data_IF_672002189799
#
_entry.id   IF_672002189799
#
_cell.length_a   1.000
_cell.length_b   1.000
_cell.length_c   1.000
_cell.angle_alpha   90.00
_cell.angle_beta   90.00
_cell.angle_gamma   90.00
#
_symmetry.space_group_name_H-M   'P 1'
#
loop_
_entity.id
_entity.type
_entity.pdbx_description
1 polymer ?
#
# COMPACT_ATOMS: atom_id res chain seq x y z
N UNK A 1 10.03 8.37 -13.75
CA UNK A 1 9.17 8.57 -12.46
C UNK A 1 8.71 10.31 -13.19
N UNK A 2 7.53 10.33 -14.39
CA UNK A 2 6.97 11.44 -14.46
C UNK A 2 6.21 12.33 -13.54
N UNK A 3 6.55 13.59 -13.30
CA UNK A 3 5.49 14.80 -12.18
C UNK A 3 4.31 14.85 -13.13
N UNK A 4 3.47 14.51 -12.34
CA UNK A 4 1.85 14.80 -13.15
C UNK A 4 1.64 16.33 -13.74
N UNK A 5 0.83 16.43 -14.23
CA UNK A 5 -0.25 17.42 -14.21
C UNK A 5 -0.90 18.29 -12.92
N UNK A 6 -0.49 19.18 -12.43
CA UNK A 6 -1.13 19.27 -11.15
C UNK A 6 -2.54 19.79 -11.24
N UNK A 7 -3.62 19.11 -10.05
CA UNK A 7 -4.96 19.47 -10.88
C UNK A 7 -5.18 20.78 -10.31
N UNK A 8 -6.59 21.52 -10.71
CA UNK A 8 -7.39 22.36 -10.14
C UNK A 8 -7.83 22.06 -8.73
N UNK A 9 -8.28 20.68 -8.18
CA UNK A 9 -8.66 20.97 -7.46
C UNK A 9 -8.33 19.63 -6.78
N UNK A 10 -8.42 19.13 -5.41
CA UNK A 10 -7.73 18.16 -4.95
C UNK A 10 -9.11 17.68 -3.31
N UNK A 11 -9.31 16.42 -3.14
CA UNK A 11 -9.78 15.61 -2.48
C UNK A 11 -9.73 14.91 -1.54
N UNK A 12 -9.11 15.15 -0.08
CA UNK A 12 -8.50 14.87 0.71
C UNK A 12 -9.21 14.13 1.46
N UNK A 13 -9.26 12.58 1.76
CA UNK A 13 -10.00 12.07 2.92
C UNK A 13 -9.22 11.87 3.95
N UNK A 14 -10.35 12.11 5.16
CA UNK A 14 -9.38 12.02 6.76
C UNK A 14 -9.53 10.98 7.42
N UNK A 15 -9.78 9.78 6.71
CA UNK A 15 -9.44 8.67 6.68
C UNK A 15 -8.32 7.64 5.61
N UNK A 16 -7.18 7.04 5.74
CA UNK A 16 -6.55 7.29 4.22
C UNK A 16 -5.26 5.66 5.21
N UNK A 17 -5.63 4.96 6.15
CA UNK A 17 -4.94 4.60 6.88
C UNK A 17 -5.88 3.49 7.51
N UNK A 18 -5.50 2.54 8.05
CA UNK A 18 -5.89 1.58 9.18
C UNK A 18 -6.65 1.28 10.33
N UNK A 19 -6.38 2.90 11.14
CA UNK A 19 -6.51 3.13 12.06
C UNK A 19 -7.71 4.04 11.99
N UNK A 20 -7.99 5.01 13.12
CA UNK A 20 -9.24 5.98 13.38
C UNK A 20 -9.37 7.18 12.57
N UNK A 21 -10.06 7.31 12.06
CA UNK A 21 -10.24 8.71 11.05
C UNK A 21 -10.11 9.99 11.70
N UNK A 22 -9.41 10.68 11.14
CA UNK A 22 -9.15 12.36 11.42
C UNK A 22 -9.97 12.79 11.58
N UNK A 23 -9.60 14.16 12.44
CA UNK A 23 -10.99 14.84 13.05
C UNK A 23 -10.36 15.97 11.87
N UNK A 24 -11.20 17.02 11.39
CA UNK A 24 -10.62 18.00 10.31
C UNK A 24 -9.93 18.82 11.35
N UNK A 25 -8.99 19.81 11.37
CA UNK A 25 -8.12 20.78 11.34
C UNK A 25 -8.57 22.38 10.83
N UNK A 26 -9.17 22.17 9.80
CA UNK A 26 -9.13 23.66 8.78
C UNK A 26 -10.84 23.18 8.21
N UNK A 27 -11.40 24.48 8.43
CA UNK A 27 -12.42 24.76 7.29
C UNK A 27 -12.66 25.52 6.17
N UNK A 28 -13.96 25.83 5.60
CA UNK A 28 -14.34 26.12 4.61
C UNK A 28 -13.73 27.60 4.40
N UNK A 29 -13.34 28.21 3.86
CA UNK A 29 -12.27 29.32 3.73
C UNK A 29 -11.14 29.38 4.13
N UNK A 30 -10.83 28.72 4.71
CA UNK A 30 -9.07 28.65 5.35
C UNK A 30 -8.09 28.44 4.51
N UNK A 31 -7.01 29.54 3.95
CA UNK A 31 -5.90 29.03 2.89
C UNK A 31 -4.91 28.09 3.40
N UNK A 32 -4.40 26.95 2.52
CA UNK A 32 -3.74 26.23 3.28
C UNK A 32 -2.43 25.88 2.59
N UNK A 33 -0.95 25.48 3.06
CA UNK A 33 -0.14 25.62 2.18
C UNK A 33 0.05 23.72 1.82
N UNK A 34 1.06 23.61 0.55
CA UNK A 34 1.46 21.99 1.15
C UNK A 34 1.92 21.60 1.99
N UNK A 35 2.36 20.32 2.75
CA UNK A 35 2.37 20.04 4.07
C UNK A 35 1.89 20.40 5.02
N UNK A 36 0.73 21.30 4.75
CA UNK A 36 -0.15 21.80 6.14
C UNK A 36 -1.17 20.73 6.78
N UNK A 37 -1.17 20.20 7.92
CA UNK A 37 -1.55 19.36 8.70
C UNK A 37 -3.27 19.91 8.45
N UNK A 38 -3.85 19.05 7.91
CA UNK A 38 -5.47 19.43 7.59
C UNK A 38 -6.51 18.69 8.39
N UNK A 39 -5.92 17.39 8.92
CA UNK A 39 -6.42 16.10 9.55
C UNK A 39 -5.46 15.83 10.75
N UNK A 40 -6.16 15.62 12.20
CA UNK A 40 -5.55 14.74 13.44
C UNK A 40 -6.26 13.61 13.91
N UNK A 41 -6.25 13.04 14.78
CA UNK A 41 -6.56 12.23 15.51
C UNK A 41 -6.07 11.64 16.69
N UNK A 42 -6.86 11.91 17.99
CA UNK A 42 -6.23 11.75 19.16
C UNK A 42 -5.96 10.00 19.35
N UNK A 43 -6.54 9.29 18.81
CA UNK A 43 -6.42 8.16 19.09
C UNK A 43 -5.16 6.93 18.69
N UNK A 44 -4.73 6.16 19.72
CA UNK A 44 -3.85 5.47 19.98
C UNK A 44 -2.89 4.95 18.31
N UNK A 45 -4.11 4.53 17.70
CA UNK A 45 -3.97 4.33 15.89
C UNK A 45 -4.20 4.96 14.93
N UNK A 46 -3.49 5.64 14.64
CA UNK A 46 -4.06 7.02 13.50
C UNK A 46 -2.62 7.11 12.69
N UNK A 47 -2.92 8.30 11.66
CA UNK A 47 -1.80 9.09 10.78
C UNK A 47 -2.23 9.76 10.26
N UNK A 48 -1.96 11.35 10.70
CA UNK A 48 -1.91 12.80 9.97
C UNK A 48 -2.56 12.80 8.77
N UNK A 49 -2.71 13.93 8.31
CA UNK A 49 -3.47 14.09 7.02
C UNK A 49 -3.13 15.37 6.74
N UNK A 50 -2.66 15.48 5.35
CA UNK A 50 -1.64 16.94 4.96
C UNK A 50 -2.56 17.40 3.99
N UNK A 51 -2.38 18.68 3.56
CA UNK A 51 -2.28 19.53 1.97
C UNK A 51 -1.88 18.71 1.39
N UNK A 52 -1.90 18.53 0.08
CA UNK A 52 -1.34 18.05 -1.13
C UNK A 52 -0.66 19.14 -2.13
N UNK A 53 -1.19 20.38 -1.30
CA UNK A 53 -1.13 21.38 -2.83
C UNK A 53 -1.51 22.77 -1.54
N UNK A 54 -0.91 23.96 -2.24
CA UNK A 54 -1.40 24.97 -1.59
C UNK A 54 -2.40 25.43 -2.25
N UNK A 55 -3.24 26.28 -1.54
CA UNK A 55 -4.53 27.03 -2.23
C UNK A 55 -5.53 27.59 -0.86
N UNK A 56 -6.66 27.25 -1.31
CA UNK A 56 -8.44 27.78 -0.13
C UNK A 56 -9.07 25.91 -0.22
N UNK A 57 -9.40 26.01 1.51
CA UNK A 57 -10.39 24.79 1.66
C UNK A 57 -11.90 25.56 0.79
N UNK A 58 -12.31 24.88 0.33
CA UNK A 58 -13.09 25.25 -0.42
C UNK A 58 -14.95 24.13 0.25
N UNK A 59 -14.25 22.91 1.47
CA UNK A 59 -15.66 22.57 1.88
C UNK A 59 -14.88 20.98 2.77
N UNK A 60 -15.44 20.99 3.63
CA UNK A 60 -15.29 19.97 4.46
C UNK A 60 -16.61 18.82 4.43
N UNK A 61 -16.53 18.55 3.88
CA UNK A 61 -17.86 17.24 3.31
C UNK A 61 -17.21 15.43 3.43
N UNK A 62 -19.02 15.06 3.84
CA UNK A 62 -18.72 13.55 3.40
C UNK A 62 -19.04 12.97 1.90
N UNK A 63 -17.39 12.44 1.40
CA UNK A 63 -17.49 12.02 -0.23
C UNK A 63 -17.56 10.61 -0.35
N UNK A 64 -17.04 9.97 -1.46
CA UNK A 64 -16.81 8.31 -1.77
C UNK A 64 -15.48 8.14 -1.32
N UNK A 65 -15.37 7.61 -0.37
CA UNK A 65 -13.62 6.50 -0.30
C UNK A 65 -13.55 5.66 -1.31
N UNK A 66 -12.03 5.70 -1.90
CA UNK A 66 -11.91 4.69 -2.74
C UNK A 66 -12.09 3.33 -2.40
N UNK A 67 -11.96 2.66 -1.28
CA UNK A 67 -11.52 1.57 -0.71
C UNK A 67 -12.79 0.83 0.33
N UNK A 68 -13.45 2.06 0.54
CA UNK A 68 -14.36 1.70 1.46
C UNK A 68 -16.02 2.07 1.60
N UNK A 69 -16.60 1.12 1.63
CA UNK A 69 -18.31 0.98 1.59
C UNK A 69 -18.90 2.54 1.87
N UNK A 70 -18.38 3.19 2.91
CA UNK A 70 -19.05 4.52 3.34
C UNK A 70 -18.09 5.44 2.67
N UNK A 71 -19.06 6.48 3.53
CA UNK A 71 -18.26 8.03 2.66
C UNK A 71 -17.84 8.35 4.59
N UNK A 72 -16.52 9.20 3.64
CA UNK A 72 -15.31 9.88 4.35
C UNK A 72 -15.50 11.64 4.88
N UNK A 73 -15.85 12.19 5.92
CA UNK A 73 -15.11 13.56 5.36
C UNK A 73 -13.84 13.62 4.68
N UNK A 74 -14.24 14.21 3.64
CA UNK A 74 -12.77 14.83 2.53
C UNK A 74 -12.85 16.42 2.79
N UNK A 75 -11.85 16.66 2.65
CA UNK A 75 -11.33 18.37 2.72
C UNK A 75 -10.72 18.41 1.07
N UNK A 76 -11.70 19.60 0.67
CA UNK A 76 -11.72 19.99 -1.01
C UNK A 76 -10.82 21.32 -0.90
N UNK A 77 -10.11 21.05 -1.50
CA UNK A 77 -9.17 22.12 -1.55
C UNK A 77 -9.13 22.61 -3.09
N UNK A 78 -9.33 23.91 -3.76
CA UNK A 78 -9.09 24.64 -4.26
C UNK A 78 -7.04 24.93 -5.01
N UNK A 79 -6.64 24.12 -5.77
CA UNK A 79 -5.45 24.33 -6.00
C UNK A 79 -4.75 26.13 -6.63
N UNK A 80 -4.21 26.69 -5.96
CA UNK A 80 -3.74 27.97 -6.39
C UNK A 80 -2.26 27.75 -7.61
N UNK A 81 -2.04 26.34 -7.80
CA UNK A 81 -0.53 25.96 -8.66
C UNK A 81 0.45 26.49 -7.83
N UNK A 82 0.54 27.18 -6.98
CA UNK A 82 1.99 28.09 -6.27
C UNK A 82 3.01 27.28 -5.70
N UNK A 83 2.40 26.27 -5.02
CA UNK A 83 3.28 25.25 -4.26
C UNK A 83 3.72 25.79 -3.26
N UNK A 84 3.24 26.75 -2.68
CA UNK A 84 3.49 27.59 -1.04
C UNK A 84 4.08 25.93 -0.11
N UNK A 85 4.94 25.85 0.46
CA UNK A 85 5.46 25.13 1.65
C UNK A 85 4.70 25.36 2.75
N UNK A 86 4.47 25.04 3.92
CA UNK A 86 4.08 25.09 5.21
C UNK A 86 5.62 25.48 5.64
N UNK A 87 5.17 26.39 6.73
CA UNK A 87 7.09 26.45 7.52
C UNK A 87 6.69 25.44 7.75
N UNK A 88 6.15 24.52 8.86
CA UNK A 88 6.69 23.32 9.62
C UNK A 88 7.47 22.15 8.22
N UNK A 89 6.97 22.73 7.26
CA UNK A 89 8.31 21.89 6.06
C UNK A 89 9.65 21.83 6.10
N UNK A 90 10.37 21.48 6.74
CA UNK A 90 11.62 21.51 7.36
C UNK A 90 12.66 20.48 7.97
N UNK A 91 13.76 20.22 7.52
CA UNK A 91 14.75 19.33 7.89
C UNK A 91 14.56 19.18 9.26
N UNK A 92 14.53 17.59 9.59
CA UNK A 92 14.19 17.36 11.32
C UNK A 92 15.92 16.90 11.11
N UNK A 93 16.64 16.33 10.47
CA UNK A 93 18.13 15.67 10.76
C UNK A 93 18.37 14.86 10.08
N UNK A 94 19.48 14.59 9.79
CA UNK A 94 20.32 13.54 8.98
C UNK A 94 20.85 12.22 9.82
N UNK A 95 20.71 11.57 8.72
CA UNK A 95 21.07 9.92 9.53
C UNK A 95 21.93 9.56 10.54
N UNK A 96 22.96 10.58 11.08
CA UNK A 96 24.10 10.78 11.68
C UNK A 96 23.25 11.94 13.41
N UNK A 97 22.71 12.74 12.94
CA UNK A 97 22.80 13.21 14.14
C UNK A 97 21.01 13.13 14.60
N UNK A 98 20.32 12.34 13.57
CA UNK A 98 18.70 12.60 14.53
C UNK A 98 18.58 11.14 15.13
N UNK A 99 17.84 11.24 16.01
CA UNK A 99 17.46 10.26 17.72
C UNK A 99 16.72 9.47 17.05
N UNK A 100 16.53 8.36 17.32
CA UNK A 100 15.38 7.16 16.98
C UNK A 100 13.92 7.72 17.56
N UNK A 101 14.05 8.35 18.67
CA UNK A 101 12.77 9.23 18.87
C UNK A 101 12.14 10.29 18.30
N UNK A 102 13.57 10.95 17.87
CA UNK A 102 13.23 12.05 16.54
C UNK A 102 12.56 11.20 15.09
N UNK A 103 13.40 10.32 14.80
CA UNK A 103 12.64 9.24 13.47
C UNK A 103 11.16 9.22 13.29
N UNK A 104 10.76 8.60 14.39
CA UNK A 104 9.59 7.97 15.19
C UNK A 104 8.61 9.51 15.23
N UNK A 105 8.67 10.66 16.14
CA UNK A 105 8.49 11.34 15.59
C UNK A 105 7.57 11.94 14.49
N UNK A 106 9.05 12.62 13.45
CA UNK A 106 9.51 13.10 12.28
C UNK A 106 8.20 12.11 11.39
N UNK A 107 8.10 10.73 11.49
CA UNK A 107 7.31 9.61 10.41
C UNK A 107 5.90 9.84 10.84
N UNK A 108 5.77 10.07 12.45
CA UNK A 108 4.29 10.54 13.10
C UNK A 108 3.36 11.56 12.41
N UNK A 109 4.21 12.94 12.53
CA UNK A 109 4.12 14.06 11.95
C UNK A 109 3.96 14.20 10.77
N UNK A 110 4.66 13.45 10.14
CA UNK A 110 4.82 13.47 8.49
C UNK A 110 2.93 12.45 8.07
N UNK A 111 2.35 12.17 8.80
CA UNK A 111 1.24 10.87 8.27
C UNK A 111 1.90 9.80 7.58
N UNK A 112 3.08 9.20 7.82
CA UNK A 112 3.37 8.25 7.13
C UNK A 112 2.89 6.43 7.33
N UNK A 113 2.50 5.57 6.60
CA UNK A 113 1.74 5.10 6.47
C UNK A 113 2.50 4.06 5.40
N UNK A 114 2.20 2.20 5.66
CA UNK A 114 2.85 1.26 5.01
C UNK A 114 2.12 1.26 3.98
N UNK A 115 2.72 1.34 2.43
CA UNK A 115 2.33 1.66 0.91
C UNK A 115 2.25 0.17 0.09
N UNK A 116 2.67 -0.74 1.13
CA UNK A 116 2.68 -1.96 0.39
C UNK A 116 1.11 -2.76 0.88
N UNK A 117 -0.02 -1.93 1.07
CA UNK A 117 -1.12 -2.33 1.35
C UNK A 117 -2.53 -1.86 2.17
N UNK A 118 -1.95 -2.59 3.39
CA UNK A 118 -2.66 -2.27 4.75
C UNK A 118 -3.06 -0.84 5.12
N UNK A 119 -1.64 0.17 4.54
CA UNK A 119 -1.58 1.57 5.17
C UNK A 119 -1.51 1.63 6.66
N UNK A 120 -1.06 0.47 7.09
CA UNK A 120 -0.59 0.25 8.64
C UNK A 120 0.28 1.96 9.48
N UNK A 121 -0.33 2.68 9.98
CA UNK A 121 0.74 3.70 10.57
C UNK A 121 2.29 3.21 11.07
N UNK A 122 3.63 3.95 9.75
CA UNK A 122 4.69 3.58 10.05
C UNK A 122 5.50 3.45 11.62
N UNK A 123 5.18 4.55 12.02
CA UNK A 123 5.71 4.83 13.78
C UNK A 123 5.12 3.82 14.52
N UNK A 124 3.82 3.51 14.42
CA UNK A 124 3.49 2.09 15.52
C UNK A 124 4.21 1.24 15.28
N UNK A 125 4.38 0.88 13.86
CA UNK A 125 4.78 -0.25 13.68
C UNK A 125 6.26 -0.61 13.69
N UNK A 126 7.42 0.76 14.10
CA UNK A 126 8.28 0.64 14.63
C UNK A 126 8.46 0.78 16.28
N UNK A 127 7.47 1.19 16.51
CA UNK A 127 7.53 1.59 18.11
C UNK A 127 7.20 0.06 18.91
N UNK A 128 7.27 -0.89 18.53
CA UNK A 128 6.81 -2.42 18.70
C UNK A 128 7.77 -2.76 20.00
N UNK A 129 7.11 -3.54 20.99
CA UNK A 129 7.90 -3.04 22.59
C UNK A 129 8.39 -5.15 21.98
N UNK A 130 8.30 -5.50 20.95
CA UNK A 130 9.18 -6.94 20.83
C UNK A 130 10.41 -6.41 20.57
N UNK A 131 11.27 -7.78 20.77
CA UNK A 131 12.61 -7.76 20.27
C UNK A 131 12.92 -7.87 18.60
N UNK A 132 13.31 -6.88 18.34
CA UNK A 132 13.27 -7.03 16.01
C UNK A 132 14.66 -7.17 16.48
N UNK A 133 15.49 -7.86 15.39
CA UNK A 133 16.39 -7.95 14.87
C UNK A 133 16.92 -7.67 13.13
N UNK A 134 16.19 -7.08 12.45
CA UNK A 134 15.97 -7.49 10.92
C UNK A 134 14.49 -6.42 10.53
N UNK A 135 15.39 -5.13 9.85
CA UNK A 135 13.82 -4.45 9.35
C UNK A 135 14.33 -5.46 7.75
N UNK A 136 12.97 -5.62 7.45
CA UNK A 136 13.14 -5.93 5.91
C UNK A 136 12.39 -4.92 4.82
N UNK A 137 13.08 -4.29 4.09
CA UNK A 137 12.64 -3.87 2.60
C UNK A 137 11.53 -4.69 2.01
N UNK A 138 10.42 -4.58 1.65
CA UNK A 138 9.72 -5.56 0.35
C UNK A 138 9.86 -4.61 -1.16
N UNK A 139 10.84 -4.83 -1.79
CA UNK A 139 10.99 -4.33 -3.06
C UNK A 139 10.29 -5.84 -4.10
N UNK A 140 9.73 -6.58 -3.59
CA UNK A 140 8.49 -7.52 -4.60
C UNK A 140 7.59 -6.78 -5.13
N UNK A 141 7.43 -6.69 -6.41
CA UNK A 141 6.03 -5.55 -7.22
C UNK A 141 5.28 -6.77 -7.66
N UNK A 142 5.07 -7.96 -7.12
CA UNK A 142 4.51 -9.09 -8.02
C UNK A 142 3.61 -9.03 -8.52
N UNK A 143 2.15 -7.99 -7.98
CA UNK A 143 0.97 -7.70 -8.13
C UNK A 143 1.54 -7.05 -10.33
N UNK A 144 0.94 -7.56 -11.04
CA UNK A 144 0.60 -8.01 -12.42
C UNK A 144 0.64 -6.28 -12.99
N UNK A 145 1.48 -5.92 -13.43
CA UNK A 145 1.66 -4.59 -14.40
C UNK A 145 1.85 -3.11 -13.19
N UNK A 146 2.02 -3.43 -12.02
CA UNK A 146 2.77 -2.46 -10.95
C UNK A 146 4.12 -2.54 -11.13
N UNK A 147 4.60 -1.64 -11.43
CA UNK A 147 5.90 -1.33 -11.12
C UNK A 147 6.84 0.03 -10.83
N UNK A 148 5.91 0.82 -9.51
CA UNK A 148 6.00 1.89 -8.95
C UNK A 148 7.55 1.84 -8.26
N UNK A 149 7.47 1.05 -7.27
CA UNK A 149 8.73 0.42 -6.55
C UNK A 149 9.88 0.86 -7.46
N UNK A 150 9.83 -0.73 -8.44
CA UNK A 150 10.71 -0.62 -9.35
C UNK A 150 11.85 0.77 -9.86
N UNK A 151 10.73 1.52 -10.20
CA UNK A 151 11.27 2.98 -10.48
C UNK A 151 11.93 3.53 -9.67
N UNK A 152 11.26 3.49 -8.35
CA UNK A 152 11.79 4.08 -7.37
C UNK A 152 13.21 3.31 -6.80
N UNK A 153 13.20 2.29 -6.69
CA UNK A 153 14.63 1.09 -6.76
C UNK A 153 15.71 2.19 -7.87
N UNK A 154 15.57 2.23 -9.40
CA UNK A 154 16.12 2.83 -10.32
C UNK A 154 16.81 3.92 -9.98
N UNK A 155 15.86 5.21 -9.97
CA UNK A 155 15.55 6.52 -10.19
C UNK A 155 16.04 7.14 -8.73
N UNK A 156 15.64 6.35 -7.75
CA UNK A 156 16.10 7.03 -6.19
C UNK A 156 16.38 6.57 -5.03
N UNK A 157 17.97 5.42 -5.45
CA UNK A 157 18.23 4.41 -4.78
C UNK A 157 18.64 5.07 -3.89
N UNK A 158 19.02 6.00 -3.42
CA UNK A 158 19.97 6.67 -2.54
C UNK A 158 18.62 7.00 -0.93
N UNK A 159 17.53 7.14 -1.85
CA UNK A 159 16.42 7.65 -0.38
C UNK A 159 15.85 6.33 0.30
N UNK A 160 15.59 5.29 -0.54
CA UNK A 160 15.44 4.35 -0.22
C UNK A 160 16.37 3.54 0.78
N UNK A 161 17.67 3.61 0.50
CA UNK A 161 18.45 2.89 0.61
C UNK A 161 18.82 3.74 2.59
N UNK A 162 18.36 5.17 2.54
CA UNK A 162 18.71 6.19 3.60
C UNK A 162 17.21 5.94 4.14
N UNK A 163 16.56 5.43 3.93
CA UNK A 163 14.77 5.26 4.35
C UNK A 163 15.42 4.32 5.08
N UNK A 164 16.13 3.09 4.61
CA UNK A 164 16.08 1.97 5.08
C UNK A 164 16.54 2.34 6.46
N UNK A 165 18.18 2.29 6.42
CA UNK A 165 19.41 3.21 7.70
C UNK A 165 17.80 3.99 9.13
N UNK A 166 17.13 4.85 8.48
CA UNK A 166 16.34 5.52 9.37
C UNK A 166 15.39 4.52 9.89
N UNK A 167 15.29 3.51 8.88
CA UNK A 167 14.10 2.38 9.84
C UNK A 167 14.80 1.77 11.13
N UNK A 168 16.17 1.10 10.41
CA UNK A 168 16.85 0.59 10.99
C UNK A 168 17.08 1.05 12.31
N UNK A 169 17.52 2.61 12.35
CA UNK A 169 17.72 3.07 13.43
C UNK A 169 16.71 3.84 14.55
N UNK A 170 15.66 3.83 13.97
CA UNK A 170 14.06 4.19 14.72
C UNK A 170 14.08 2.99 15.24
N UNK A 171 13.89 1.92 15.12
CA UNK A 171 14.05 0.23 15.20
C UNK A 171 15.05 -0.12 16.40
N UNK A 172 16.03 0.14 16.08
CA UNK A 172 16.96 0.16 17.41
C UNK A 172 17.91 -1.51 16.47
N UNK A 173 17.76 -1.36 15.25
CA UNK A 173 18.02 -2.55 14.31
C UNK A 173 19.29 -2.36 13.49
N UNK A 174 20.41 -3.28 13.93
CA UNK A 174 21.55 -3.38 13.05
C UNK A 174 21.39 -3.98 11.52
N UNK A 175 20.13 -5.19 11.29
CA UNK A 175 20.41 -5.64 10.34
C UNK A 175 19.47 -4.88 9.39
N UNK A 176 19.42 -4.55 7.87
CA UNK A 176 18.48 -4.12 7.10
C UNK A 176 18.47 -5.11 6.00
N UNK A 177 17.58 -5.54 5.21
CA UNK A 177 17.84 -6.23 4.13
C UNK A 177 16.42 -5.12 3.24
N UNK A 178 16.91 -5.51 1.22
CA UNK A 178 15.92 -5.28 0.26
C UNK A 178 15.74 -6.49 -0.72
N UNK A 179 14.79 -6.78 -0.24
CA UNK A 179 14.43 -7.71 -1.17
C UNK A 179 13.79 -7.56 -2.76
N UNK A 180 14.64 -8.24 -4.11
CA UNK A 180 14.54 -7.89 -4.96
C UNK A 180 13.79 -8.81 -5.76
N UNK A 181 13.06 -8.88 -6.80
CA UNK A 181 12.61 -9.91 -7.39
C UNK A 181 14.14 -9.87 -8.75
N UNK A 182 14.26 -11.40 -9.25
CA UNK A 182 15.00 -11.73 -9.93
C UNK A 182 14.49 -10.97 -11.76
N UNK A 183 13.55 -10.54 -12.06
CA UNK A 183 12.87 -9.82 -13.03
C UNK A 183 13.30 -8.35 -13.37
N UNK A 184 14.26 -7.93 -12.02
CA UNK A 184 14.76 -6.28 -11.97
C UNK A 184 16.37 -6.51 -11.85
N UNK A 185 16.99 -7.12 -12.59
CA UNK A 185 18.52 -7.02 -12.60
C UNK A 185 19.40 -5.86 -12.39
N UNK A 186 19.09 -4.34 -13.41
CA UNK A 186 19.25 -3.14 -13.08
C UNK A 186 18.99 -2.80 -11.71
N UNK A 187 17.60 -2.75 -11.01
CA UNK A 187 17.51 -2.55 -9.63
C UNK A 187 18.39 -3.26 -8.83
N UNK A 188 18.71 -4.29 -8.74
CA UNK A 188 19.61 -5.41 -8.26
C UNK A 188 20.99 -4.56 -8.13
N UNK A 189 21.32 -4.04 -9.21
CA UNK A 189 22.53 -3.60 -9.53
C UNK A 189 22.87 -2.87 -8.99
N UNK A 190 21.73 -1.51 -9.18
CA UNK A 190 22.12 -0.37 -8.48
C UNK A 190 22.24 -0.45 -7.05
N UNK A 191 21.33 -0.73 -6.51
CA UNK A 191 21.14 -0.89 -5.11
C UNK A 191 22.47 -1.92 -4.41
N UNK A 192 23.15 -2.71 -4.68
CA UNK A 192 24.46 -3.48 -4.76
C UNK A 192 25.20 -2.63 -4.64
N UNK A 193 25.69 -1.80 -6.01
CA UNK A 193 26.82 -0.90 -5.80
C UNK A 193 26.48 0.41 -4.83
N UNK A 194 25.29 0.89 -4.29
CA UNK A 194 24.85 1.96 -4.10
C UNK A 194 25.15 1.82 -2.39
N UNK A 195 24.96 0.15 -2.03
CA UNK A 195 24.84 -0.20 -0.83
C UNK A 195 26.99 -0.84 -0.73
N UNK A 196 27.77 -0.72 -1.18
CA UNK A 196 28.87 -1.27 -1.83
C UNK A 196 29.41 -0.66 -0.27
N UNK A 197 30.32 -1.77 0.99
CA UNK A 197 30.76 -1.48 2.00
C UNK A 197 30.26 -1.23 3.00
N UNK A 198 29.06 -0.90 2.80
CA UNK A 198 28.12 -1.08 4.03
C UNK A 198 27.32 -2.87 4.82
N UNK A 199 28.06 -3.15 5.28
CA UNK A 199 27.86 -4.70 5.98
C UNK A 199 26.62 -4.97 6.66
N UNK A 200 25.99 -3.48 7.58
CA UNK A 200 24.45 -3.35 7.67
C UNK A 200 23.32 -3.85 6.66
N UNK A 201 23.71 -3.54 5.52
CA UNK A 201 22.71 -3.13 4.68
C UNK A 201 22.57 -4.91 3.63
N UNK A 202 21.60 -5.76 3.72
CA UNK A 202 21.95 -6.74 2.24
C UNK A 202 20.71 -6.57 1.28
N UNK A 203 21.41 -7.05 -0.20
CA UNK A 203 20.52 -7.01 -0.87
C UNK A 203 20.38 -8.44 -1.33
N UNK A 204 18.80 -9.13 -1.26
CA UNK A 204 18.70 -10.27 -1.25
C UNK A 204 17.92 -10.60 -2.92
N UNK A 205 18.02 -11.45 -3.81
CA UNK A 205 17.48 -11.88 -4.86
C UNK A 205 16.15 -12.73 -4.76
N UNK A 206 15.20 -12.28 -5.10
CA UNK A 206 14.24 -13.69 -4.95
C UNK A 206 13.38 -14.19 -6.07
N UNK A 207 12.93 -15.35 -6.44
CA UNK A 207 13.01 -15.00 -7.19
C UNK A 207 10.57 -14.77 -7.80
N UNK A 208 11.11 -14.23 -9.21
CA UNK A 208 9.83 -13.54 -9.62
C UNK A 208 8.34 -14.77 -9.67
N UNK A 209 7.55 -14.46 -8.34
CA UNK A 209 6.45 -15.41 -8.40
C UNK A 209 5.34 -14.27 -7.64
N UNK A 210 3.76 -14.97 -7.84
CA UNK A 210 3.09 -14.39 -7.39
C UNK A 210 2.86 -15.42 -6.10
N UNK A 211 2.13 -15.01 -5.21
CA UNK A 211 2.42 -13.78 -4.40
C UNK A 211 4.08 -13.40 -3.46
N UNK A 212 4.78 -13.69 -3.93
CA UNK A 212 6.12 -13.30 -3.14
C UNK A 212 6.58 -12.64 -2.29
N UNK A 213 5.60 -11.07 -2.70
CA UNK A 213 5.80 -10.15 -2.40
C UNK A 213 4.70 -10.15 -1.00
N UNK A 214 4.09 -11.43 -0.71
CA UNK A 214 2.90 -11.00 0.84
C UNK A 214 3.84 -11.59 1.93
N UNK A 215 4.03 -10.50 2.77
CA UNK A 215 5.22 -10.78 4.04
C UNK A 215 5.66 -12.09 4.55
N UNK A 216 4.37 -12.80 4.53
CA UNK A 216 4.96 -14.12 5.03
C UNK A 216 5.62 -14.62 4.44
N UNK A 217 5.57 -14.72 3.22
CA UNK A 217 6.01 -15.40 2.47
C UNK A 217 7.76 -15.08 2.12
N UNK A 218 7.80 -13.68 2.14
CA UNK A 218 8.89 -13.06 1.79
C UNK A 218 9.87 -13.20 2.88
N UNK A 219 9.31 -12.82 4.34
CA UNK A 219 10.24 -13.56 5.18
C UNK A 219 10.71 -14.93 5.64
N UNK A 220 9.61 -15.87 4.98
CA UNK A 220 9.92 -17.57 4.93
C UNK A 220 11.45 -17.71 3.71
N UNK A 221 11.40 -16.89 2.85
CA UNK A 221 12.11 -16.49 1.74
C UNK A 221 13.35 -16.30 2.50
N UNK A 222 13.49 -15.44 2.65
CA UNK A 222 14.56 -14.38 3.08
C UNK A 222 15.35 -15.03 4.38
N UNK A 223 14.48 -15.34 4.81
CA UNK A 223 15.14 -15.22 6.10
C UNK A 223 15.01 -16.84 7.14
N UNK A 224 14.26 -17.72 6.31
CA UNK A 224 13.72 -19.00 6.90
C UNK A 224 13.03 -18.82 8.09
N UNK A 225 11.99 -17.56 8.41
CA UNK A 225 11.38 -17.57 9.43
C UNK A 225 9.75 -18.08 8.97
N UNK A 226 8.87 -18.47 10.05
CA UNK A 226 7.86 -18.68 9.66
C UNK A 226 6.74 -17.95 10.77
N UNK A 227 6.09 -17.15 10.25
CA UNK A 227 5.06 -16.16 10.87
C UNK A 227 4.24 -16.99 11.30
N UNK A 228 3.69 -17.50 12.63
CA UNK A 228 2.58 -18.31 13.16
C UNK A 228 0.94 -17.96 12.33
N UNK A 229 0.41 -18.44 12.47
CA UNK A 229 -1.12 -18.22 12.00
C UNK A 229 -2.17 -17.49 12.72
N UNK A 230 -2.61 -16.43 12.38
CA UNK A 230 -3.02 -15.13 13.22
C UNK A 230 -1.59 -14.12 13.92
N UNK A 231 -0.68 -14.29 13.82
CA UNK A 231 0.71 -13.65 14.30
C UNK A 231 1.42 -12.53 12.89
N UNK A 232 1.85 -11.91 13.51
CA UNK A 232 2.51 -10.73 12.99
C UNK A 232 4.08 -10.94 12.48
N UNK A 233 4.48 -10.36 11.43
CA UNK A 233 5.95 -10.09 11.30
C UNK A 233 6.65 -9.70 12.57
N UNK A 234 6.42 -9.13 13.52
CA UNK A 234 6.68 -9.02 14.73
C UNK A 234 7.35 -9.67 15.71
N UNK A 235 6.01 -11.15 15.54
CA UNK A 235 6.20 -12.14 16.00
C UNK A 235 7.49 -13.11 15.94
N UNK A 236 8.19 -12.71 14.48
CA UNK A 236 9.52 -13.25 14.47
C UNK A 236 10.46 -12.60 14.44
N UNK A 237 10.40 -11.66 14.93
CA UNK A 237 11.47 -10.67 14.79
C UNK A 237 11.69 -9.96 14.17
N UNK A 238 11.07 -9.67 13.02
CA UNK A 238 10.94 -8.35 11.86
C UNK A 238 10.18 -7.88 11.28
N UNK A 239 10.52 -6.36 11.12
CA UNK A 239 9.72 -5.36 10.48
C UNK A 239 10.08 -5.18 9.22
N UNK A 240 8.77 -5.60 8.17
CA UNK A 240 8.44 -5.55 6.87
C UNK A 240 7.96 -4.22 6.34
N UNK A 241 8.74 -3.36 5.76
CA UNK A 241 8.47 -2.19 4.91
C UNK A 241 7.97 -1.90 3.08
N UNK A 242 7.66 -1.63 2.92
CA UNK A 242 7.29 -1.18 1.49
C UNK A 242 8.42 -0.20 1.18
N UNK A 243 9.03 -0.50 -0.38
CA UNK A 243 10.41 0.51 -1.02
C UNK A 243 9.79 2.13 -0.91
N UNK A 244 8.40 2.38 -1.10
CA UNK A 244 7.56 3.51 -1.32
C UNK A 244 7.84 3.92 0.35
N UNK A 245 7.97 3.00 1.50
CA UNK A 245 7.16 3.12 2.46
C UNK A 245 8.62 4.33 3.06
N UNK A 246 9.94 3.25 3.15
CA UNK A 246 11.37 3.83 3.55
C UNK A 246 11.97 5.25 2.63
N UNK A 247 10.94 5.48 1.61
CA UNK A 247 11.51 6.95 0.44
C UNK A 247 10.64 8.07 1.51
N UNK A 248 9.51 7.38 1.59
CA UNK A 248 8.75 8.57 2.59
C UNK A 248 9.24 8.88 3.95
N UNK A 249 9.75 8.02 4.79
CA UNK A 249 10.62 8.09 5.95
C UNK A 249 12.08 8.95 5.53
N UNK A 250 12.39 8.88 4.43
CA UNK A 250 13.92 9.71 4.04
C UNK A 250 13.46 10.72 4.06
N UNK A 251 11.92 11.42 2.97
CA UNK A 251 11.50 12.70 3.10
C UNK A 251 10.99 13.67 4.02
N UNK A 252 9.95 12.74 5.10
CA UNK A 252 9.94 13.09 6.38
C UNK A 252 11.13 13.79 7.24
N UNK A 253 12.41 13.16 7.47
CA UNK A 253 13.61 13.49 7.72
C UNK A 253 14.06 13.92 7.24
N UNK A 254 14.60 13.96 6.21
CA UNK A 254 15.17 14.84 5.70
C UNK A 254 14.57 16.44 5.03
N UNK A 255 13.52 16.17 4.32
CA UNK A 255 13.05 17.59 4.29
C UNK A 255 12.20 18.00 4.99
N UNK A 256 11.33 17.44 5.74
CA UNK A 256 10.32 17.71 6.75
C UNK A 256 9.11 17.20 5.77
N UNK A 257 9.17 16.98 4.47
CA UNK A 257 8.07 16.94 3.83
C UNK A 257 6.95 15.88 4.67
N UNK A 258 5.47 15.68 4.38
CA UNK A 258 4.56 14.98 4.93
C UNK A 258 4.58 13.96 3.76
N UNK A 259 3.68 12.72 3.96
CA UNK A 259 3.02 12.03 2.62
C UNK A 259 2.06 12.30 2.06
N UNK A 260 2.25 13.51 1.14
CA UNK A 260 1.50 14.38 0.17
C UNK A 260 1.42 13.72 -1.05
N UNK A 261 2.33 13.21 -1.94
CA UNK A 261 2.74 12.79 -2.90
C UNK A 261 2.42 10.92 -2.84
N UNK A 262 2.79 10.15 -4.07
CA UNK A 262 1.97 8.99 -4.66
C UNK A 262 3.02 8.29 -6.17
N UNK A 263 4.29 7.98 -5.64
CA UNK A 263 4.49 7.51 -7.43
C UNK A 263 3.42 6.31 -7.51
N UNK A 264 2.86 6.18 -8.79
CA UNK A 264 1.76 5.12 -8.73
C UNK A 264 2.28 4.70 -10.38
N UNK A 265 2.04 3.15 -10.46
CA UNK A 265 1.78 2.77 -11.94
C UNK A 265 0.74 3.27 -12.89
N UNK A 266 0.31 3.57 -13.74
CA UNK A 266 -0.81 3.92 -14.93
C UNK A 266 -0.31 3.30 -15.77
N UNK A 267 -0.95 1.58 -16.09
CA UNK A 267 -0.84 0.83 -17.39
C UNK A 267 -2.17 0.08 -17.26
N UNK A 268 -1.97 -0.64 -18.70
CA UNK A 268 -3.10 -2.01 -18.95
C UNK A 268 -3.64 -1.21 -20.19
N UNK A 269 -4.85 -2.03 -20.85
CA UNK A 269 -5.92 -2.03 -21.88
C UNK A 269 -6.12 -0.81 -22.11
N UNK A 270 -6.26 0.20 -22.72
CA UNK A 270 -7.19 1.05 -23.25
C UNK A 270 -6.40 2.40 -22.42
N UNK A 271 -4.87 2.37 -21.79
CA UNK A 271 -4.21 3.16 -21.72
C UNK A 271 -2.91 3.99 -22.76
N UNK A 272 -3.46 5.79 -22.83
CA UNK A 272 -2.60 6.05 -23.94
C UNK A 272 -1.05 5.93 -23.50
N UNK A 273 -1.20 6.91 -22.47
CA UNK A 273 -0.07 7.49 -21.80
C UNK A 273 -0.03 6.35 -20.72
N UNK A 274 1.32 5.07 -20.60
CA UNK A 274 1.49 4.21 -19.58
C UNK A 274 2.91 5.18 -19.26
N UNK A 275 2.77 4.32 -17.59
CA UNK A 275 3.90 5.05 -17.22
C UNK A 275 4.33 4.99 -15.71
N UNK A 276 5.07 5.86 -14.75
CA UNK A 276 4.99 5.80 -13.32
C UNK A 276 5.15 7.18 -13.09
N UNK A 277 4.34 7.65 -12.16
CA UNK A 277 3.31 9.15 -12.24
C UNK A 277 3.35 9.33 -10.69
N UNK A 278 4.35 10.54 -10.15
CA UNK A 278 3.98 11.44 -9.16
C UNK A 278 2.96 12.34 -9.19
N UNK A 279 1.82 11.88 -8.28
CA UNK A 279 0.71 12.32 -8.17
C UNK A 279 0.42 12.89 -6.57
N UNK A 280 -0.24 14.00 -6.39
CA UNK A 280 -0.50 14.42 -5.18
C UNK A 280 -1.60 13.56 -4.64
N UNK A 281 -1.84 13.40 -3.53
CA UNK A 281 -2.59 12.93 -2.57
C UNK A 281 -4.04 13.55 -2.94
N UNK A 282 -5.18 12.99 -3.14
CA UNK A 282 -6.31 13.62 -3.66
C UNK A 282 -6.98 14.06 -5.16
N UNK A 283 -5.87 13.74 -5.46
CA UNK A 283 -6.25 14.13 -7.24
C UNK A 283 -7.49 12.74 -7.46
N UNK A 284 -8.23 13.52 -8.38
CA UNK A 284 -9.27 12.23 -8.80
C UNK A 284 -9.09 11.21 -9.59
N UNK A 285 -9.28 10.41 -9.58
CA UNK A 285 -9.20 9.67 -10.67
C UNK A 285 -9.57 9.82 -12.09
N UNK A 286 -10.52 10.40 -12.29
CA UNK A 286 -11.06 11.37 -13.16
C UNK A 286 -10.20 12.02 -13.95
N UNK A 287 -9.51 12.98 -13.17
CA UNK A 287 -8.37 13.84 -13.88
C UNK A 287 -6.88 12.98 -14.61
N UNK A 288 -6.46 11.85 -13.59
CA UNK A 288 -5.82 10.79 -14.57
C UNK A 288 -6.00 10.00 -15.45
N UNK A 289 -7.50 9.97 -15.68
CA UNK A 289 -8.18 9.28 -16.95
C UNK A 289 -8.09 10.43 -18.14
N UNK A 290 -8.01 11.44 -17.78
CA UNK A 290 -8.03 12.20 -18.87
C UNK A 290 -6.30 12.82 -19.31
N UNK A 291 -5.88 12.84 -18.68
CA UNK A 291 -4.27 12.76 -18.41
C UNK A 291 -3.42 12.04 -18.90
N UNK A 292 -3.90 10.61 -18.76
CA UNK A 292 -3.16 9.43 -19.30
C UNK A 292 -3.75 8.73 -20.66
N UNK A 293 -4.94 9.64 -20.94
CA UNK A 293 -6.02 8.78 -21.79
C UNK A 293 -6.80 7.74 -21.95
N UNK A 294 -7.00 7.34 -20.78
CA UNK A 294 -7.83 5.96 -20.60
C UNK A 294 -8.73 6.18 -21.29
N UNK A 295 -9.17 4.76 -21.81
CA UNK A 295 -10.42 4.34 -22.67
C UNK A 295 -11.23 3.81 -21.49
N UNK A 296 -12.37 3.67 -21.06
CA UNK A 296 -13.16 3.03 -20.11
C UNK A 296 -14.23 2.92 -21.18
N UNK A 297 -14.59 2.12 -22.09
CA UNK A 297 -15.42 1.65 -22.97
C UNK A 297 -16.02 0.55 -22.37
N UNK A 298 -17.17 -0.17 -22.90
CA UNK A 298 -18.36 -0.86 -21.65
C UNK A 298 -17.12 -2.41 -21.63
N UNK A 299 -16.22 -2.76 -22.80
CA UNK A 299 -15.29 -3.53 -22.17
C UNK A 299 -14.18 -3.81 -20.89
N UNK A 300 -13.77 -2.39 -20.90
CA UNK A 300 -13.04 -2.27 -19.67
C UNK A 300 -13.01 -2.22 -18.50
N UNK A 301 -12.56 -2.49 -17.59
CA UNK A 301 -12.58 -2.08 -16.24
C UNK A 301 -11.31 -1.52 -15.48
N UNK A 302 -11.29 -0.58 -14.74
CA UNK A 302 -10.91 -0.01 -13.84
C UNK A 302 -10.09 -0.26 -12.68
N UNK A 303 -9.18 -0.83 -11.88
CA UNK A 303 -9.08 -1.77 -10.64
C UNK A 303 -7.91 -0.23 -10.20
N UNK A 304 -7.96 0.19 -8.72
CA UNK A 304 -7.26 0.74 -8.12
C UNK A 304 -5.95 -0.20 -7.27
N UNK A 305 -4.91 -0.32 -7.31
CA UNK A 305 -4.15 -0.90 -6.28
C UNK A 305 -3.56 -1.91 -7.81
N UNK A 306 -2.97 -3.27 -7.75
CA UNK A 306 -2.65 -4.25 -8.59
C UNK A 306 -3.81 -4.54 -9.33
N UNK A 307 -3.39 -6.16 -10.36
CA UNK A 307 -4.61 -6.38 -11.19
C UNK A 307 -5.33 -7.17 -10.38
N UNK A 308 -4.91 -7.80 -9.50
CA UNK A 308 -5.15 -9.28 -8.53
C UNK A 308 -5.90 -8.51 -7.50
N UNK A 309 -5.48 -8.50 -6.54
CA UNK A 309 -6.18 -7.82 -5.33
C UNK A 309 -6.38 -6.07 -5.25
N UNK A 310 -6.50 -5.79 -6.66
CA UNK A 310 -6.82 -4.01 -6.37
C UNK A 310 -8.20 -3.81 -6.89
N UNK A 311 -8.71 -2.59 -6.08
CA UNK A 311 -10.22 -2.37 -5.99
C UNK A 311 -10.69 -2.08 -7.73
N UNK A 312 -11.68 -3.22 -8.09
CA UNK A 312 -12.55 -2.27 -9.11
C UNK A 312 -13.58 -0.98 -8.31
N UNK A 313 -12.99 0.43 -9.40
CA UNK A 313 -13.62 1.48 -9.26
C UNK A 313 -15.18 1.56 -10.19
N UNK A 314 -16.10 1.59 -9.75
CA UNK A 314 -17.41 1.89 -10.50
C UNK A 314 -17.68 3.84 -10.82
N UNK A 315 -17.20 4.38 -10.09
CA UNK A 315 -17.37 6.18 -9.71
C UNK A 315 -15.79 6.63 -9.93
N UNK A 316 -15.51 7.24 -11.06
CA UNK A 316 -14.19 7.60 -10.95
C UNK A 316 -13.93 9.15 -10.42
N UNK A 317 -15.10 9.55 -9.85
CA UNK A 317 -14.55 11.15 -8.96
C UNK A 317 -14.12 10.47 -7.34
N UNK A 318 -13.60 9.39 -7.30
CA UNK A 318 -13.01 9.02 -6.05
C UNK A 318 -11.24 9.53 -5.98
N UNK A 319 -10.47 9.90 -4.68
CA UNK A 319 -9.53 10.50 -4.62
C UNK A 319 -8.14 9.18 -4.56
N UNK A 320 -7.21 9.58 -5.32
CA UNK A 320 -5.44 8.73 -5.01
C UNK A 320 -5.27 9.19 -3.23
N UNK A 321 -5.10 7.98 -2.96
CA UNK A 321 -5.34 7.92 -1.22
C UNK A 321 -3.55 7.52 -1.31
N UNK A 322 -3.06 7.75 0.48
CA UNK A 322 -1.81 7.17 0.79
C UNK A 322 -1.40 5.87 0.11
N UNK A 323 -2.00 4.68 0.25
CA UNK A 323 -2.04 3.40 -0.14
C UNK A 323 -2.24 3.17 -1.59
N UNK A 324 -2.06 4.52 -2.45
CA UNK A 324 -2.92 4.09 -4.20
C UNK A 324 -1.39 3.77 -4.51
N UNK A 325 -1.11 2.52 -4.78
CA UNK A 325 0.05 2.03 -5.49
C UNK A 325 0.13 1.81 -7.33
N UNK A 326 -1.35 1.86 -7.81
CA UNK A 326 -1.32 1.67 -9.23
C UNK A 326 -2.68 2.10 -9.56
N UNK A 327 -2.54 2.63 -11.13
CA UNK A 327 -4.37 2.38 -11.65
C UNK A 327 -4.09 1.85 -12.74
N UNK A 328 -4.92 0.48 -12.70
CA UNK A 328 -4.61 -0.47 -13.87
C UNK A 328 -5.84 -0.66 -14.75
N UNK A 329 -5.71 -0.92 -15.68
CA UNK A 329 -7.04 -1.01 -16.92
C UNK A 329 -6.77 -2.04 -17.40
N UNK A 330 -8.03 -2.98 -17.45
CA UNK A 330 -7.54 -4.22 -17.81
C UNK A 330 -9.30 -4.38 -18.65
N UNK A 331 -8.91 -5.18 -20.49
CA UNK A 331 -10.27 -5.89 -20.33
C UNK A 331 -11.02 -6.66 -19.58
N UNK A 332 -12.38 -6.74 -19.23
CA UNK A 332 -13.40 -7.26 -18.33
C UNK A 332 -13.15 -9.13 -19.18
N UNK A 333 -12.33 -9.77 -18.54
CA UNK A 333 -12.82 -11.58 -19.32
C UNK A 333 -14.02 -11.48 -19.57
N UNK A 334 -14.45 -12.51 -20.14
CA UNK A 334 -15.99 -12.97 -20.48
C UNK A 334 -16.47 -13.60 -18.96
N UNK A 335 -17.59 -12.88 -18.71
CA UNK A 335 -17.74 -13.91 -17.63
C UNK A 335 -18.10 -15.54 -17.40
N UNK A 336 -17.14 -15.94 -16.94
CA UNK A 336 -17.05 -17.55 -17.73
C UNK A 336 -17.73 -18.22 -16.21
N UNK A 337 -18.92 -18.76 -16.25
CA UNK A 337 -20.00 -19.53 -15.41
C UNK A 337 -19.15 -20.20 -14.41
N UNK A 338 -19.41 -20.68 -13.34
CA UNK A 338 -19.27 -21.02 -12.11
C UNK A 338 -20.12 -22.43 -12.83
N UNK A 339 -19.31 -23.45 -12.45
CA UNK A 339 -19.51 -25.15 -12.66
C UNK A 339 -19.29 -25.63 -11.56
N UNK A 340 -19.82 -27.11 -11.15
CA UNK A 340 -19.86 -27.55 -10.39
C UNK A 340 -17.91 -28.13 -9.80
N UNK A 341 -18.04 -28.19 -8.98
CA UNK A 341 -16.45 -28.24 -8.46
C UNK A 341 -16.30 -30.33 -9.16
N UNK A 342 -15.03 -29.84 -9.77
CA UNK A 342 -14.67 -31.55 -10.27
C UNK A 342 -13.61 -32.04 -9.08
N UNK A 343 -13.04 -31.79 -7.67
CA UNK A 343 -12.27 -31.81 -6.64
C UNK A 343 -11.26 -32.24 -7.17
N UNK A 344 -10.26 -31.84 -8.07
CA UNK A 344 -8.79 -32.05 -8.93
C UNK A 344 -7.88 -31.43 -7.86
N UNK A 345 -8.44 -30.80 -7.05
CA UNK A 345 -7.12 -30.51 -5.87
C UNK A 345 -5.95 -29.30 -6.21
N UNK A 346 -6.38 -28.71 -7.53
CA UNK A 346 -5.04 -27.29 -7.64
C UNK A 346 -5.71 -27.10 -7.09
N UNK A 347 -6.65 -26.01 -6.34
CA UNK A 347 -6.53 -24.74 -5.28
C UNK A 347 -6.15 -25.50 -3.83
N UNK A 348 -5.60 -26.69 -3.58
CA UNK A 348 -5.06 -26.65 -2.60
C UNK A 348 -3.42 -26.71 -2.80
N UNK A 349 -3.10 -26.84 -3.88
CA UNK A 349 -1.58 -27.16 -4.29
C UNK A 349 -0.77 -25.61 -4.88
N UNK A 350 -1.87 -24.63 -5.25
CA UNK A 350 -1.53 -23.08 -5.39
C UNK A 350 -1.27 -22.08 -4.22
N UNK A 351 -2.09 -22.88 -3.05
CA UNK A 351 -2.43 -21.96 -1.68
C UNK A 351 -0.94 -22.10 -1.16
N UNK A 352 -0.78 -20.47 -0.99
CA UNK A 352 0.51 -19.92 -0.26
C UNK A 352 0.23 -20.22 0.75
N UNK A 353 -0.95 -20.03 1.57
CA UNK A 353 -0.90 -20.08 2.97
C UNK A 353 -1.44 -21.85 3.65
N UNK A 354 -0.96 -23.06 2.64
CA UNK A 354 -1.31 -24.16 2.76
C UNK A 354 -2.82 -24.60 3.49
N UNK A 355 -3.86 -23.76 2.99
CA UNK A 355 -5.37 -23.99 3.00
C UNK A 355 -5.50 -25.04 2.26
N UNK A 356 -7.25 -25.37 2.80
CA UNK A 356 -8.09 -26.10 1.78
C UNK A 356 -9.29 -25.61 0.84
N UNK A 357 -8.58 -24.65 -0.56
CA UNK A 357 -9.85 -23.88 -0.52
C UNK A 357 -11.32 -24.01 -0.98
N UNK A 358 -10.70 -25.71 -1.74
CA UNK A 358 -12.43 -26.52 -1.82
C UNK A 358 -13.37 -26.73 -0.64
N UNK A 359 -12.44 -27.15 0.39
CA UNK A 359 -13.35 -27.07 1.49
C UNK A 359 -13.82 -26.03 2.39
N UNK A 360 -13.11 -24.56 2.55
CA UNK A 360 -13.71 -23.86 2.68
C UNK A 360 -15.01 -23.38 1.83
N UNK A 361 -15.01 -23.20 0.32
CA UNK A 361 -15.96 -23.08 -0.23
C UNK A 361 -17.09 -24.38 0.15
N UNK A 362 -16.99 -25.49 0.33
CA UNK A 362 -18.30 -25.85 0.72
C UNK A 362 -18.18 -26.29 2.15
N UNK A 363 -17.68 -25.45 3.17
CA UNK A 363 -18.30 -24.89 4.20
C UNK A 363 -19.08 -24.13 3.96
N UNK A 364 -18.19 -22.82 2.94
CA UNK A 364 -19.02 -21.72 2.75
C UNK A 364 -20.92 -21.53 2.28
N UNK A 365 -20.88 -22.71 1.27
CA UNK A 365 -22.16 -22.54 0.65
C UNK A 365 -23.30 -23.49 1.34
N UNK A 366 -22.68 -24.59 2.58
CA UNK A 366 -23.68 -24.99 3.62
C UNK A 366 -23.58 -23.91 4.97
N UNK A 367 -23.30 -22.51 4.62
CA UNK A 367 -23.40 -21.85 5.98
C UNK A 367 -22.58 -22.55 7.55
N UNK A 368 -21.49 -23.45 7.23
CA UNK A 368 -20.81 -23.71 8.33
C UNK A 368 -20.16 -22.78 8.95
N UNK A 369 -20.36 -21.73 9.52
CA UNK A 369 -19.05 -20.85 10.08
C UNK A 369 -17.96 -21.39 11.33
N UNK A 370 -18.46 -22.00 11.78
CA UNK A 370 -17.68 -23.00 12.79
C UNK A 370 -16.72 -23.62 12.11
N UNK A 371 -17.35 -24.50 11.30
CA UNK A 371 -16.13 -25.52 10.44
C UNK A 371 -15.35 -24.71 9.42
N UNK A 372 -15.73 -23.47 9.04
CA UNK A 372 -15.22 -22.62 8.10
C UNK A 372 -13.44 -21.85 8.90
N UNK A 373 -13.97 -21.31 9.95
CA UNK A 373 -13.27 -20.83 11.01
C UNK A 373 -12.16 -22.14 11.60
N UNK A 374 -12.38 -22.76 11.79
CA UNK A 374 -11.51 -23.91 12.36
C UNK A 374 -10.69 -24.39 11.24
N UNK A 375 -11.40 -24.65 10.12
CA UNK A 375 -10.12 -24.58 8.78
C UNK A 375 -9.36 -23.53 8.17
N UNK A 376 -9.10 -22.42 9.23
CA UNK A 376 -8.50 -21.16 9.17
C UNK A 376 -8.85 -20.31 8.33
N UNK A 377 -10.34 -20.09 7.38
CA UNK A 377 -10.61 -19.08 6.09
C UNK A 377 -9.85 -17.57 6.83
N UNK A 378 -9.31 -17.73 8.56
CA UNK A 378 -8.85 -16.21 9.04
C UNK A 378 -7.36 -15.97 8.35
N UNK A 379 -7.07 -16.92 8.08
CA UNK A 379 -5.57 -17.03 7.65
C UNK A 379 -5.13 -16.83 6.60
N UNK A 380 -6.46 -16.88 5.30
CA UNK A 380 -6.10 -16.79 3.89
C UNK A 380 -6.00 -14.89 3.20
N UNK A 381 -5.19 -15.10 2.95
CA UNK A 381 -4.79 -13.88 2.41
C UNK A 381 -5.15 -12.82 1.25
N UNK A 382 -6.42 -13.62 0.63
CA UNK A 382 -6.86 -13.22 -0.13
C UNK A 382 -6.80 -12.96 -1.65
N UNK A 383 -5.32 -13.64 -2.12
CA UNK A 383 -4.59 -13.72 -3.26
C UNK A 383 -4.77 -14.32 -4.70
N UNK A 384 -6.24 -14.84 -4.50
CA UNK A 384 -6.83 -15.56 -6.18
C UNK A 384 -5.93 -16.26 -6.70
N UNK A 385 -4.97 -16.91 -5.79
CA UNK A 385 -4.38 -17.95 -6.54
C UNK A 385 -5.27 -19.20 -6.96
N UNK A 386 -6.02 -19.56 -5.72
CA UNK A 386 -6.85 -20.62 -5.56
C UNK A 386 -8.39 -20.32 -7.15
N UNK A 387 -8.64 -18.77 -7.09
CA UNK A 387 -9.58 -18.84 -8.03
C UNK A 387 -8.80 -18.77 -9.49
N UNK A 388 -7.94 -18.28 -9.85
CA UNK A 388 -7.48 -18.15 -11.38
C UNK A 388 -7.15 -19.21 -11.75
N UNK A 389 -6.36 -20.67 -10.91
CA UNK A 389 -6.02 -21.62 -11.35
C UNK A 389 -7.52 -22.56 -11.57
N UNK A 390 -8.81 -22.52 -10.63
CA UNK A 390 -9.80 -23.04 -10.73
C UNK A 390 -10.55 -23.34 -12.32
N UNK A 391 -10.43 -24.88 -12.59
CA UNK A 391 -11.53 -25.25 -13.50
C UNK A 391 -12.97 -25.38 -13.18
N UNK A 392 -13.36 -25.04 -12.26
CA UNK A 392 -15.23 -24.75 -12.30
C UNK A 392 -14.96 -23.46 -11.97
N UNK A 393 -14.14 -22.43 -12.28
CA UNK A 393 -14.27 -21.23 -12.09
C UNK A 393 -15.33 -20.27 -11.10
N UNK A 394 -14.76 -21.06 -9.83
CA UNK A 394 -15.78 -20.83 -8.33
C UNK A 394 -15.09 -19.42 -8.23
N UNK A 395 -15.76 -18.80 -7.85
CA UNK A 395 -15.80 -17.21 -7.02
C UNK A 395 -15.07 -17.32 -5.75
N UNK A 396 -13.85 -18.26 -5.49
CA UNK A 396 -13.73 -18.19 -4.54
C UNK A 396 -13.07 -17.13 -3.48
N UNK A 397 -12.79 -15.94 -3.96
CA UNK A 397 -11.68 -14.73 -3.07
C UNK A 397 -13.01 -13.69 -2.58
N UNK A 398 -14.29 -13.45 -3.30
CA UNK A 398 -15.52 -13.00 -3.17
C UNK A 398 -15.98 -13.94 -1.83
N UNK A 399 -16.14 -15.15 -2.06
CA UNK A 399 -17.10 -16.12 -0.56
C UNK A 399 -15.91 -15.95 0.42
N UNK A 400 -14.69 -15.85 0.71
CA UNK A 400 -13.64 -15.76 1.49
C UNK A 400 -13.78 -14.62 2.42
N UNK A 401 -13.56 -13.46 1.32
CA UNK A 401 -13.94 -12.02 1.87
C UNK A 401 -15.83 -11.95 2.66
N UNK A 402 -16.97 -12.47 1.80
CA UNK A 402 -17.74 -12.45 2.82
C UNK A 402 -18.01 -13.45 4.21
N UNK A 403 -17.69 -14.56 4.14
CA UNK A 403 -17.13 -15.63 5.32
C UNK A 403 -16.25 -15.10 6.29
N UNK A 404 -15.26 -14.42 6.42
CA UNK A 404 -14.44 -13.59 7.01
C UNK A 404 -15.32 -12.35 7.77
N UNK A 405 -16.14 -11.55 7.10
CA UNK A 405 -17.63 -10.45 7.34
C UNK A 405 -18.41 -11.18 8.53
N UNK A 406 -18.97 -12.19 7.97
CA UNK A 406 -19.85 -12.78 9.17
C UNK A 406 -19.37 -13.32 10.34
N UNK A 407 -18.00 -14.13 9.97
CA UNK A 407 -17.23 -14.68 11.80
C UNK A 407 -16.74 -13.73 12.59
N UNK A 408 -15.95 -12.14 11.69
CA UNK A 408 -16.07 -11.47 12.63
C UNK A 408 -17.20 -10.62 13.30
N UNK A 409 -18.23 -10.66 12.61
CA UNK A 409 -20.18 -10.09 13.02
C UNK A 409 -20.63 -10.60 14.48
N UNK A 410 -20.18 -12.44 13.81
CA UNK A 410 -20.59 -13.44 15.11
C UNK A 410 -19.68 -13.41 16.14
N UNK A 411 -18.93 -12.65 16.88
CA UNK A 411 -18.15 -12.03 17.64
C UNK A 411 -18.04 -11.06 18.40
N UNK A 412 -18.50 -10.06 17.30
CA UNK A 412 -19.01 -9.05 18.44
C UNK A 412 -20.54 -8.87 18.72
#
# INVERSE_FOLDING_TARGET
IERITAPDMVYIPLLQHAGATCEPVVKAGDKVKVGQKIGDSKAAVSAFVHSSVSGEVIAVEQRIHPLLPFHVNTVVIKNNKQDEQDLSVCAKGTLSSITKENIISAIKEAGVVGMGGAQFPTHIKLSSSKPIDTVLLNGCECEPLLNADYRLMLERPETVITGLKLLMKASDVAKGIIAVEDNKPDAIEILKAKSAGDSSIEIVTVKTKYPEGAERMLIKRVLGREVPLGGLPLDVGVIVNNISTAQAVYEAVYSGMPLVKRVLTVAGNGVTLQGNYEVPVGMLVSDIIKICGIVISGNFELKMGGAIMGFTQNNYDVPVIKGTSGIVVFQKKDDLTEEPCIKCGRCVNVCPMELKPHKLVFYAKAENWDKMEKTGVMNCIECGCCEDICSSKSHMVSIFKKSKKIIRERKK
#
